data_IF_250491188746
#
_entry.id   IF_250491188746
#
_cell.length_a   1.000
_cell.length_b   1.000
_cell.length_c   1.000
_cell.angle_alpha   90.00
_cell.angle_beta   90.00
_cell.angle_gamma   90.00
#
_symmetry.space_group_name_H-M   'P 1'
#
loop_
_entity.id
_entity.type
_entity.pdbx_description
1 polymer ?
#
# COMPACT_ATOMS: atom_id res chain seq x y z
N UNK A 1 -7.68 -6.00 5.16
CA UNK A 1 -7.99 -4.91 5.88
C UNK A 1 -7.55 -4.23 7.10
N UNK A 2 -6.34 -2.99 7.24
CA UNK A 2 -5.78 -2.77 8.22
C UNK A 2 -6.54 -1.51 9.13
N UNK A 3 -7.08 -2.18 10.41
CA UNK A 3 -8.01 -1.85 11.65
C UNK A 3 -7.76 -0.22 12.02
N UNK A 4 -6.54 0.35 11.51
CA UNK A 4 -6.15 1.86 11.49
C UNK A 4 -4.95 2.40 10.92
N UNK A 5 -5.00 3.58 10.98
CA UNK A 5 -4.15 3.93 9.58
C UNK A 5 -2.43 4.41 10.54
N UNK A 6 -2.45 3.76 11.86
CA UNK A 6 -1.22 3.28 12.46
C UNK A 6 -0.91 2.12 12.00
N UNK A 7 -1.24 1.17 12.10
CA UNK A 7 -1.35 -0.75 11.58
C UNK A 7 -0.98 -0.05 9.93
N UNK A 8 -1.69 0.76 9.09
CA UNK A 8 -0.91 0.52 7.82
C UNK A 8 0.30 1.04 7.26
N UNK A 9 0.84 1.93 8.44
CA UNK A 9 2.02 2.64 8.21
C UNK A 9 3.35 1.69 9.03
N UNK A 10 3.03 0.47 10.00
CA UNK A 10 3.52 0.12 10.52
C UNK A 10 4.13 -1.20 9.17
N UNK A 11 3.00 -2.18 8.57
CA UNK A 11 2.89 -2.66 7.48
C UNK A 11 3.67 -2.20 6.43
N UNK A 12 3.61 -0.87 6.03
CA UNK A 12 4.08 -0.04 5.01
C UNK A 12 5.11 -0.76 5.21
N UNK A 13 6.10 -0.02 6.30
CA UNK A 13 7.50 0.02 7.17
C UNK A 13 7.99 -1.02 7.33
N UNK A 14 7.33 -2.16 7.49
CA UNK A 14 7.92 -3.40 7.45
C UNK A 14 8.25 -4.42 6.05
N UNK A 15 7.89 -3.49 4.93
CA UNK A 15 7.98 -4.19 3.80
C UNK A 15 7.00 -5.00 2.95
N UNK A 16 6.00 -5.22 3.79
CA UNK A 16 4.93 -5.83 3.74
C UNK A 16 3.77 -5.48 2.56
N UNK A 17 4.00 -4.27 1.96
CA UNK A 17 3.24 -4.02 1.01
C UNK A 17 4.26 -3.49 -0.19
N UNK A 18 3.45 -4.15 -1.47
CA UNK A 18 4.16 -3.66 -2.30
C UNK A 18 3.62 -2.68 -3.56
N UNK A 19 3.64 -2.28 -4.42
CA UNK A 19 3.00 -0.77 -4.90
C UNK A 19 3.53 -0.84 -6.44
N UNK A 20 3.30 -1.38 -7.44
CA UNK A 20 3.17 -2.00 -8.87
C UNK A 20 4.36 -3.05 -8.97
N UNK A 21 4.02 -3.65 -8.09
CA UNK A 21 5.24 -4.91 -7.74
C UNK A 21 6.40 -4.66 -7.07
N UNK A 22 6.34 -3.20 -6.50
CA UNK A 22 7.47 -3.30 -5.62
C UNK A 22 7.60 -3.20 -4.33
N UNK A 23 8.45 -3.86 -3.45
CA UNK A 23 8.51 -3.44 -1.84
C UNK A 23 8.34 -2.17 -1.80
N UNK A 24 7.35 -1.40 -0.90
CA UNK A 24 7.13 0.15 -0.46
C UNK A 24 7.40 0.31 0.64
N UNK A 25 8.34 0.89 1.45
CA UNK A 25 8.24 1.03 2.61
C UNK A 25 8.26 2.77 2.95
N UNK A 26 8.19 4.12 1.99
CA UNK A 26 7.95 5.17 1.96
C UNK A 26 5.97 5.18 2.69
N UNK A 27 6.15 5.73 4.41
CA UNK A 27 4.08 5.85 4.45
C UNK A 27 3.91 6.98 3.92
N UNK A 28 4.64 8.17 3.38
CA UNK A 28 4.12 9.32 2.46
C UNK A 28 4.62 9.28 1.31
N UNK A 29 4.31 7.98 0.52
CA UNK A 29 4.53 7.97 -1.18
C UNK A 29 2.87 8.78 -1.51
N UNK A 30 2.86 9.21 -2.20
CA UNK A 30 1.87 9.67 -3.02
C UNK A 30 0.88 8.82 -3.96
N UNK A 31 0.09 8.34 -3.79
CA UNK A 31 -0.44 7.19 -4.56
C UNK A 31 -1.27 7.67 -5.82
N UNK A 32 -0.99 7.52 -7.34
CA UNK A 32 -2.11 8.26 -7.89
C UNK A 32 -3.34 6.76 -8.69
N UNK A 33 -3.61 7.25 -9.05
CA UNK A 33 -4.96 6.77 -10.24
C UNK A 33 -4.63 5.95 -10.83
N UNK A 34 -4.78 4.37 -10.91
CA UNK A 34 -3.97 3.15 -11.75
C UNK A 34 -3.01 2.40 -11.18
N UNK A 35 -2.49 3.02 -9.67
CA UNK A 35 -1.34 2.41 -9.05
C UNK A 35 -1.96 0.76 -8.82
N UNK A 36 -1.73 -0.24 -8.53
CA UNK A 36 -1.76 -1.63 -8.02
C UNK A 36 -0.78 -1.91 -6.60
N UNK A 37 -1.93 -1.89 -5.10
CA UNK A 37 -1.51 -1.73 -4.28
C UNK A 37 -1.57 -3.32 -3.68
N UNK A 38 -0.54 -3.82 -3.25
CA UNK A 38 -0.72 -5.50 -3.25
C UNK A 38 -0.51 -5.71 -1.55
N UNK A 39 -1.12 -6.04 -0.77
CA UNK A 39 -0.45 -6.90 0.89
C UNK A 39 -1.71 -8.01 1.22
N UNK A 40 -0.51 -9.14 1.87
CA UNK A 40 -0.65 -10.12 2.22
C UNK A 40 -1.93 -11.01 1.54
N UNK A 41 -1.42 -10.69 -0.56
CA UNK A 41 -1.81 -11.53 -1.57
C UNK A 41 -3.19 -10.93 -2.13
N UNK A 42 -3.60 -9.90 -1.45
CA UNK A 42 -4.74 -9.25 -1.78
C UNK A 42 -4.32 -7.88 -2.59
N UNK A 43 -5.20 -7.69 -3.81
CA UNK A 43 -4.31 -6.67 -4.82
C UNK A 43 -5.35 -5.68 -4.79
N UNK A 44 -5.18 -4.31 -4.83
CA UNK A 44 -6.23 -3.28 -5.22
C UNK A 44 -5.75 -2.14 -6.01
N UNK A 45 -6.46 -2.09 -6.84
CA UNK A 45 -6.45 -0.82 -8.19
C UNK A 45 -6.90 0.30 -7.50
N UNK A 46 -5.88 1.23 -7.35
CA UNK A 46 -6.71 2.81 -7.04
C UNK A 46 -7.12 3.08 -8.02
N UNK A 47 -8.47 3.87 -7.61
CA UNK A 47 -8.72 4.53 -8.60
C UNK A 47 -9.52 5.89 -7.62
N UNK A 48 -8.61 7.32 -7.80
CA UNK A 48 -9.19 8.59 -7.47
C UNK A 48 -9.83 9.40 -8.99
N UNK A 49 -10.83 9.65 -7.92
CA UNK A 49 -12.02 10.14 -8.83
C UNK A 49 -12.15 11.42 -8.43
#
# INVERSE_FOLDING_TARGET
>A
MAESGGEAKAVISEGQVLVNGKVETRKRKQIVSGDIVEFRNEKIRVQLT
#
